data_IF_824177142455
#
_entry.id   IF_824177142455
#
_cell.length_a   1.000
_cell.length_b   1.000
_cell.length_c   1.000
_cell.angle_alpha   90.00
_cell.angle_beta   90.00
_cell.angle_gamma   90.00
#
_symmetry.space_group_name_H-M   'P 1'
#
loop_
_entity.id
_entity.type
_entity.pdbx_description
1 polymer ?
#
# COMPACT_ATOMS: atom_id res chain seq x y z
N UNK A 1 15.39 20.49 -8.79
CA UNK A 1 14.04 19.99 -9.12
C UNK A 1 13.84 18.22 -8.22
N UNK A 2 13.30 18.37 -7.14
CA UNK A 2 13.40 16.96 -6.69
C UNK A 2 12.14 16.50 -6.55
N UNK A 3 11.58 15.62 -8.10
CA UNK A 3 10.10 15.02 -8.55
C UNK A 3 10.12 14.11 -7.18
N UNK A 4 8.88 14.03 -6.59
CA UNK A 4 8.63 13.15 -5.77
C UNK A 4 7.90 12.00 -6.39
N UNK A 5 8.54 10.72 -5.75
CA UNK A 5 7.51 9.65 -6.20
C UNK A 5 6.49 9.47 -7.29
N UNK A 6 5.09 10.03 -6.09
CA UNK A 6 4.12 10.27 -6.94
C UNK A 6 4.09 11.58 -7.52
N UNK A 7 4.69 12.73 -8.33
CA UNK A 7 4.70 13.33 -9.23
C UNK A 7 4.56 12.33 -10.44
N UNK A 8 6.08 11.75 -10.42
CA UNK A 8 6.56 10.75 -11.24
C UNK A 8 5.30 9.89 -11.95
N UNK A 9 4.46 9.28 -10.92
CA UNK A 9 3.67 8.00 -11.34
C UNK A 9 2.44 8.79 -11.92
N UNK A 10 2.15 10.49 -11.28
CA UNK A 10 0.85 11.05 -12.23
C UNK A 10 1.50 11.38 -13.83
N UNK A 11 2.69 11.70 -13.82
CA UNK A 11 2.96 11.50 -15.47
C UNK A 11 2.94 10.58 -15.90
N UNK A 12 3.54 9.34 -15.43
CA UNK A 12 3.06 7.88 -16.09
C UNK A 12 1.28 7.46 -16.58
N UNK A 13 0.89 8.22 -15.16
CA UNK A 13 -0.90 8.34 -15.77
C UNK A 13 -1.00 8.95 -17.19
N UNK A 14 -0.30 10.15 -16.91
CA UNK A 14 -1.03 11.37 -18.57
C UNK A 14 -0.11 10.57 -19.74
N UNK A 15 0.63 10.05 -19.74
CA UNK A 15 1.27 8.98 -20.96
C UNK A 15 1.18 8.14 -20.92
N UNK A 16 0.34 7.07 -20.32
CA UNK A 16 -0.43 6.16 -20.68
C UNK A 16 -1.72 6.52 -21.28
N UNK A 17 -2.45 7.11 -20.95
CA UNK A 17 -3.42 7.99 -21.74
C UNK A 17 -3.55 8.90 -22.90
N UNK A 18 -1.68 8.95 -23.63
CA UNK A 18 -1.53 8.93 -24.63
C UNK A 18 -1.19 7.37 -25.47
N UNK A 19 -1.07 6.54 -24.95
CA UNK A 19 -0.78 5.29 -25.56
C UNK A 19 0.54 5.09 -25.62
N UNK A 20 1.05 5.84 -24.69
CA UNK A 20 2.61 5.49 -24.19
C UNK A 20 3.15 4.22 -23.66
N UNK A 21 4.14 3.05 -24.54
CA UNK A 21 4.65 2.27 -23.68
C UNK A 21 5.42 2.05 -22.92
N UNK A 22 5.26 1.42 -21.87
CA UNK A 22 6.72 1.32 -20.84
C UNK A 22 8.24 2.00 -20.72
N UNK A 23 8.48 1.20 -21.90
CA UNK A 23 9.94 1.79 -22.94
C UNK A 23 9.82 3.53 -22.49
N UNK A 24 8.68 3.85 -23.83
CA UNK A 24 8.80 5.20 -23.86
C UNK A 24 8.82 6.10 -22.03
N UNK A 25 7.82 5.81 -21.19
CA UNK A 25 7.46 6.17 -20.11
C UNK A 25 8.86 6.24 -19.35
N UNK A 26 9.86 5.30 -19.46
CA UNK A 26 11.06 5.12 -18.27
C UNK A 26 12.00 5.96 -18.92
N UNK A 27 12.38 5.59 -20.35
CA UNK A 27 13.03 6.83 -21.28
C UNK A 27 12.82 8.38 -20.83
N UNK A 28 11.37 8.84 -20.79
CA UNK A 28 11.13 10.11 -20.33
C UNK A 28 11.38 10.83 -18.96
N UNK A 29 11.47 9.54 -18.38
CA UNK A 29 11.42 9.58 -16.50
C UNK A 29 13.08 9.83 -16.19
N UNK A 30 13.93 8.72 -17.13
CA UNK A 30 15.27 9.11 -16.95
C UNK A 30 15.57 10.55 -17.76
N UNK A 31 15.39 10.67 -19.07
CA UNK A 31 15.58 12.50 -19.31
C UNK A 31 15.29 13.31 -18.68
N UNK A 32 14.10 13.29 -17.64
CA UNK A 32 13.46 14.27 -16.70
C UNK A 32 14.24 14.72 -15.21
N UNK A 33 14.29 13.21 -14.74
CA UNK A 33 14.84 13.40 -13.76
C UNK A 33 15.74 12.53 -13.72
N UNK A 34 17.03 12.32 -14.28
CA UNK A 34 18.14 11.47 -14.10
C UNK A 34 17.90 10.12 -13.43
N UNK A 35 19.10 10.41 -12.26
CA UNK A 35 19.23 9.17 -11.13
C UNK A 35 18.27 9.19 -9.95
N UNK A 36 16.86 9.98 -10.16
CA UNK A 36 16.43 10.33 -9.31
C UNK A 36 15.02 9.52 -10.14
N UNK A 37 15.16 9.15 -11.91
CA UNK A 37 13.93 8.34 -12.05
C UNK A 37 13.65 6.86 -10.97
N UNK A 38 12.55 6.59 -11.49
CA UNK A 38 11.66 5.75 -11.03
C UNK A 38 12.60 4.15 -11.79
N UNK A 39 12.83 3.16 -11.59
CA UNK A 39 13.28 1.78 -12.45
C UNK A 39 12.56 1.35 -13.01
N UNK A 40 13.19 0.97 -14.03
CA UNK A 40 11.82 0.41 -15.18
C UNK A 40 11.43 -0.37 -14.48
N UNK A 41 11.29 -1.97 -13.93
CA UNK A 41 10.12 -2.45 -13.23
C UNK A 41 9.11 -2.09 -12.66
N UNK A 42 9.11 -1.30 -11.72
CA UNK A 42 7.85 -0.55 -11.29
C UNK A 42 7.35 0.54 -12.54
N UNK A 43 8.14 1.27 -13.29
CA UNK A 43 7.09 1.97 -14.33
C UNK A 43 5.94 0.32 -15.54
N UNK A 44 7.16 -0.64 -15.65
CA UNK A 44 6.25 -1.38 -16.86
C UNK A 44 4.73 -1.84 -15.80
N UNK A 45 5.36 -1.89 -14.67
CA UNK A 45 3.78 -2.92 -13.71
C UNK A 45 2.73 -1.63 -13.69
N UNK A 46 3.07 -0.05 -13.22
CA UNK A 46 2.43 0.99 -13.73
C UNK A 46 1.65 1.20 -14.45
N UNK A 47 2.37 1.17 -15.81
CA UNK A 47 2.02 1.09 -17.13
C UNK A 47 0.89 0.34 -17.31
N UNK A 48 1.08 -0.88 -17.09
CA UNK A 48 0.42 -2.24 -17.13
C UNK A 48 -1.32 -2.04 -16.27
N UNK A 49 -0.93 -0.92 -15.01
CA UNK A 49 -2.03 -1.00 -14.07
C UNK A 49 -3.13 -0.15 -14.76
N UNK A 50 -2.05 0.77 -15.66
CA UNK A 50 -2.98 2.09 -15.59
C UNK A 50 -3.92 1.70 -17.23
N UNK A 51 -3.23 0.91 -17.86
CA UNK A 51 -3.89 0.51 -19.43
C UNK A 51 -4.80 -0.66 -18.96
N UNK A 52 -4.84 -1.14 -18.25
CA UNK A 52 -6.13 -1.97 -17.39
C UNK A 52 -7.13 -1.19 -16.61
N UNK A 53 -7.38 -0.28 -16.90
CA UNK A 53 -8.11 1.17 -16.38
C UNK A 53 -8.20 1.43 -15.04
N UNK A 54 -6.64 1.34 -14.20
CA UNK A 54 -6.45 1.91 -13.11
C UNK A 54 -6.06 3.43 -13.31
N UNK A 55 -7.44 4.61 -12.16
CA UNK A 55 -7.43 5.76 -12.01
C UNK A 55 -6.37 6.72 -10.86
N UNK A 56 -6.04 5.42 -9.76
CA UNK A 56 -5.80 5.95 -8.79
C UNK A 56 -4.05 6.34 -8.88
N UNK A 57 -3.33 7.40 -8.27
CA UNK A 57 -2.04 7.52 -8.39
C UNK A 57 -1.23 6.98 -6.66
N UNK A 58 -2.29 7.08 -5.85
CA UNK A 58 -2.10 7.16 -4.90
C UNK A 58 -2.21 5.62 -4.36
N UNK A 59 -2.84 4.75 -5.03
CA UNK A 59 -3.07 3.29 -4.73
C UNK A 59 -2.43 2.19 -5.30
N UNK A 60 -1.09 2.46 -5.47
CA UNK A 60 -0.39 0.89 -4.91
C UNK A 60 -0.22 0.98 -3.50
N UNK A 61 -1.22 0.22 -2.88
CA UNK A 61 -1.27 -0.42 -2.19
C UNK A 61 -0.25 -1.30 -2.26
N UNK A 62 1.03 -1.21 -2.06
CA UNK A 62 1.78 -1.62 -1.41
C UNK A 62 1.63 -3.73 -1.27
N UNK A 63 1.76 -4.89 -2.10
CA UNK A 63 1.09 -6.00 -2.24
C UNK A 63 1.74 -6.92 -1.58
N UNK A 64 2.92 -6.36 -0.90
CA UNK A 64 3.58 -6.86 0.01
C UNK A 64 3.49 -6.88 2.11
N UNK A 65 1.82 -6.04 1.58
CA UNK A 65 1.46 -5.61 3.27
C UNK A 65 -0.17 -6.49 3.30
N UNK A 66 -0.01 -7.48 4.33
CA UNK A 66 -1.09 -7.94 4.74
C UNK A 66 -2.65 -7.13 4.40
N UNK A 67 -3.51 -7.65 2.80
CA UNK A 67 -4.67 -6.61 3.15
C UNK A 67 -5.28 -6.82 4.04
N UNK A 68 -5.76 -6.03 5.41
CA UNK A 68 -6.43 -6.23 5.80
C UNK A 68 -7.78 -6.00 5.35
N UNK A 69 -8.73 -6.93 5.64
CA UNK A 69 -10.07 -6.37 5.35
C UNK A 69 -10.82 -4.98 6.05
N UNK A 70 -11.25 -4.60 5.80
CA UNK A 70 -12.29 -3.46 6.82
C UNK A 70 -13.18 -4.42 7.94
N UNK A 71 -13.69 -5.36 7.36
CA UNK A 71 -14.29 -7.02 8.30
C UNK A 71 -13.30 -7.23 9.26
N UNK A 72 -11.87 -7.30 9.23
CA UNK A 72 -11.02 -7.99 10.12
C UNK A 72 -10.72 -7.25 11.08
N UNK A 73 -10.78 -5.37 10.56
CA UNK A 73 -10.42 -4.53 11.86
C UNK A 73 -12.18 -3.93 12.05
N UNK A 74 -12.77 -4.28 11.45
CA UNK A 74 -14.37 -4.12 12.14
C UNK A 74 -13.92 -5.75 13.36
N UNK A 75 -14.29 -6.64 13.43
CA UNK A 75 -14.25 -7.51 14.30
C UNK A 75 -12.94 -7.33 15.14
N UNK A 76 -11.90 -7.09 15.37
CA UNK A 76 -10.77 -6.87 15.98
C UNK A 76 -11.15 -5.92 17.12
N UNK A 77 -12.07 -4.84 16.74
CA UNK A 77 -11.97 -3.69 16.83
C UNK A 77 -13.30 -4.01 17.90
N UNK A 78 -14.33 -4.38 17.66
CA UNK A 78 -15.60 -5.04 18.59
C UNK A 78 -15.16 -5.82 19.61
N UNK A 79 -14.06 -6.66 19.56
CA UNK A 79 -13.61 -7.45 20.32
C UNK A 79 -12.84 -6.84 21.29
N UNK A 80 -11.77 -5.86 21.20
CA UNK A 80 -11.38 -5.30 22.01
C UNK A 80 -12.51 -3.85 22.69
N UNK A 81 -13.42 -4.12 22.55
CA UNK A 81 -14.34 -2.86 23.28
C UNK A 81 -15.07 -3.81 23.96
N UNK A 82 -15.24 -5.50 24.05
CA UNK A 82 -16.08 -5.98 25.09
C UNK A 82 -15.12 -6.14 25.90
N UNK A 83 -13.71 -6.73 25.76
CA UNK A 83 -12.27 -7.10 26.86
C UNK A 83 -11.39 -6.49 26.03
N UNK A 84 -10.72 -5.08 26.83
CA UNK A 84 -9.49 -4.77 26.36
C UNK A 84 -8.25 -5.54 27.39
N UNK A 85 -8.53 -6.38 27.97
CA UNK A 85 -7.30 -7.55 28.81
C UNK A 85 -7.54 -8.87 27.60
N UNK A 86 -7.58 -8.63 26.51
CA UNK A 86 -7.37 -9.97 25.29
C UNK A 86 -5.77 -9.62 25.21
N UNK A 87 -5.00 -11.08 25.25
CA UNK A 87 -3.79 -11.54 24.42
C UNK A 87 -3.43 -11.56 23.20
N UNK A 88 -2.29 -10.89 22.17
CA UNK A 88 -2.62 -10.99 20.88
C UNK A 88 -2.98 -12.32 20.24
N UNK A 89 -2.72 -13.48 21.48
CA UNK A 89 -3.33 -15.01 21.31
C UNK A 89 -4.44 -15.34 21.02
N UNK A 90 -5.45 -14.82 21.96
CA UNK A 90 -6.83 -14.79 22.24
C UNK A 90 -7.39 -14.30 20.72
N UNK A 91 -6.94 -13.13 20.79
CA UNK A 91 -7.42 -12.20 19.48
C UNK A 91 -7.30 -13.07 18.05
N UNK A 92 -6.07 -13.44 17.93
CA UNK A 92 -5.80 -14.42 16.61
C UNK A 92 -6.50 -15.55 16.96
N UNK A 93 -7.09 -16.26 18.34
CA UNK A 93 -8.16 -17.55 18.15
C UNK A 93 -9.66 -17.14 18.05
N UNK A 94 -9.80 -15.78 18.21
CA UNK A 94 -10.99 -15.68 18.22
C UNK A 94 -11.54 -14.70 16.67
N UNK A 95 -10.72 -14.28 16.47
CA UNK A 95 -10.67 -14.08 14.94
C UNK A 95 -10.59 -14.52 13.35
N UNK A 96 -9.53 -15.63 13.95
CA UNK A 96 -9.35 -16.83 13.57
C UNK A 96 -8.53 -16.47 12.55
N UNK A 97 -8.07 -15.37 12.73
CA UNK A 97 -6.21 -14.32 11.89
C UNK A 97 -4.79 -14.52 12.59
N UNK A 98 -4.86 -14.53 11.34
CA UNK A 98 -2.96 -14.80 11.60
C UNK A 98 -1.84 -13.59 12.76
N UNK A 99 -1.79 -14.16 14.04
CA UNK A 99 -0.83 -13.20 14.70
C UNK A 99 -0.17 -11.80 14.04
N UNK A 100 0.30 -11.82 12.76
CA UNK A 100 1.13 -10.72 12.10
C UNK A 100 -0.14 -9.90 11.98
N UNK A 101 -1.33 -10.78 11.53
CA UNK A 101 -2.33 -9.30 10.82
C UNK A 101 -3.00 -8.88 11.91
N UNK A 102 -3.42 -9.47 13.17
CA UNK A 102 -3.84 -8.92 14.37
C UNK A 102 -2.65 -7.81 15.00
N UNK A 103 -1.27 -8.16 15.16
CA UNK A 103 -0.14 -7.20 15.33
C UNK A 103 -0.35 -6.00 14.74
N UNK A 104 -0.53 -6.18 13.33
CA UNK A 104 -0.48 -5.02 12.49
C UNK A 104 -1.72 -4.31 12.37
N UNK A 105 -2.84 -4.91 12.85
CA UNK A 105 -4.27 -3.68 13.07
C UNK A 105 -4.21 -3.55 14.02
N UNK A 106 -3.50 -3.97 15.40
CA UNK A 106 -3.45 -3.00 16.62
C UNK A 106 -2.26 -1.97 16.69
N UNK A 107 -1.61 -1.97 15.73
CA UNK A 107 -0.65 -1.21 16.06
C UNK A 107 -0.84 0.47 15.06
N UNK A 108 -1.38 -0.39 13.29
CA UNK A 108 -1.86 0.89 12.31
C UNK A 108 -3.15 1.38 12.50
N UNK A 109 -4.38 0.78 13.43
CA UNK A 109 -5.47 1.34 12.95
C UNK A 109 -6.03 1.32 14.60
N UNK A 110 -5.55 0.45 15.97
CA UNK A 110 -5.71 0.57 17.33
C UNK A 110 -5.17 2.04 17.77
N UNK A 111 -3.51 1.47 17.17
CA UNK A 111 -2.95 2.54 18.01
C UNK A 111 -2.14 2.50 18.81
N UNK A 112 -2.58 0.85 19.81
CA UNK A 112 -1.74 0.59 20.86
C UNK A 112 -0.45 0.48 21.15
N UNK A 113 0.13 1.71 22.01
CA UNK A 113 1.55 1.26 22.07
C UNK A 113 2.04 0.64 23.63
N UNK A 114 2.45 -0.49 23.43
CA UNK A 114 3.03 -1.17 24.19
C UNK A 114 3.35 -0.55 25.76
N UNK A 115 2.68 -0.60 26.45
CA UNK A 115 2.42 -0.23 28.04
C UNK A 115 3.98 -1.03 28.36
N UNK A 116 5.26 -0.88 28.55
CA UNK A 116 6.09 -1.54 29.33
C UNK A 116 5.47 -1.66 31.00
N UNK A 117 5.76 -2.68 31.41
CA UNK A 117 5.40 -2.66 33.21
C UNK A 117 7.09 -3.01 33.59
#
# INVERSE_FOLDING_TARGET
>A
MMFLKQEQWSWIKIECTRGCTARHCHQGLQEACGESALPYRPVARWVKAFNEGRQNVADMHWPGHPTVSEEEVYALSTLLESDQCHTIHELARETGLVHTTVLHILKEHVGMRKIAS
#
